data_IF_554051187032
#
_entry.id   IF_554051187032
#
_cell.length_a   1.000
_cell.length_b   1.000
_cell.length_c   1.000
_cell.angle_alpha   90.00
_cell.angle_beta   90.00
_cell.angle_gamma   90.00
#
_symmetry.space_group_name_H-M   'P 1'
#
loop_
_entity.id
_entity.type
_entity.pdbx_description
1 polymer ?
#
# COMPACT_ATOMS: atom_id res chain seq x y z
N UNK A 1 -13.53 71.32 -3.34
CA UNK A 1 -14.20 70.35 -3.02
C UNK A 1 -13.89 69.21 -3.21
N UNK A 2 -12.94 68.27 -3.14
CA UNK A 2 -12.17 67.33 -3.31
C UNK A 2 -13.34 65.70 -3.40
N UNK A 3 -13.66 65.03 -4.39
CA UNK A 3 -14.17 63.51 -4.19
C UNK A 3 -13.11 62.86 -3.07
N UNK A 4 -13.83 62.33 -2.24
CA UNK A 4 -13.19 60.82 -1.58
C UNK A 4 -12.67 59.63 -2.39
N UNK A 5 -12.30 58.97 -2.88
CA UNK A 5 -12.10 57.60 -3.63
C UNK A 5 -11.07 56.81 -2.45
N UNK A 6 -12.16 55.73 -1.72
CA UNK A 6 -11.98 54.62 -1.08
C UNK A 6 -11.09 53.83 -2.29
N UNK A 7 -9.52 53.52 -1.72
CA UNK A 7 -8.94 52.29 -2.28
C UNK A 7 -8.99 51.03 -1.01
N UNK A 8 -9.63 50.14 -1.43
CA UNK A 8 -10.01 49.02 -0.84
C UNK A 8 -8.34 47.88 -0.91
N UNK A 9 -7.59 48.37 -0.22
CA UNK A 9 -6.21 47.00 -0.33
C UNK A 9 -6.95 45.55 -0.05
N UNK A 10 -7.30 44.89 -1.31
CA UNK A 10 -7.49 43.16 -1.19
C UNK A 10 -5.81 42.16 -0.59
N UNK A 11 -5.96 42.18 0.42
CA UNK A 11 -4.79 41.32 0.89
C UNK A 11 -4.97 39.96 0.50
N UNK A 12 -4.39 39.45 -0.72
CA UNK A 12 -4.59 38.03 -0.56
C UNK A 12 -3.61 37.15 -0.38
N UNK A 13 -4.46 36.51 0.87
CA UNK A 13 -3.77 35.56 1.74
C UNK A 13 -3.56 34.24 1.01
N UNK A 14 -2.56 34.60 0.29
CA UNK A 14 -1.54 32.94 -0.31
C UNK A 14 -1.71 31.57 0.85
N UNK A 15 -2.68 31.18 0.86
CA UNK A 15 -2.55 29.58 1.39
C UNK A 15 -1.80 29.04 0.82
N UNK A 16 -0.38 28.82 1.14
CA UNK A 16 0.72 27.89 1.07
C UNK A 16 0.25 26.64 1.74
N UNK A 17 -0.55 25.93 1.27
CA UNK A 17 -0.78 24.45 1.27
C UNK A 17 0.44 23.97 1.24
N UNK A 18 1.28 23.84 2.69
CA UNK A 18 2.22 22.56 2.60
C UNK A 18 2.28 21.53 2.82
N UNK A 19 2.01 21.34 0.99
CA UNK A 19 2.33 19.96 0.86
C UNK A 19 3.44 19.45 1.75
N UNK A 20 3.52 18.41 2.49
CA UNK A 20 4.56 17.39 2.75
C UNK A 20 5.38 16.91 1.45
N UNK A 21 6.28 17.64 0.81
CA UNK A 21 6.93 16.95 0.27
C UNK A 21 8.19 15.57 0.60
N UNK A 22 7.55 14.56 0.46
CA UNK A 22 8.44 13.02 0.52
C UNK A 22 9.64 13.65 -0.06
N UNK A 23 10.21 13.30 0.96
CA UNK A 23 12.29 13.56 0.68
C UNK A 23 12.69 13.05 -0.80
N UNK A 24 11.83 12.52 -1.64
CA UNK A 24 12.32 11.77 -2.93
C UNK A 24 11.56 12.65 -4.24
N UNK A 25 11.14 13.58 -3.84
CA UNK A 25 10.30 14.25 -5.09
C UNK A 25 10.96 14.42 -6.75
N UNK A 26 12.51 14.48 -6.65
CA UNK A 26 13.41 14.19 -7.93
C UNK A 26 12.99 13.01 -8.90
N UNK A 27 12.37 12.02 -7.61
CA UNK A 27 11.74 10.66 -8.60
C UNK A 27 11.32 10.68 -9.68
N UNK A 28 11.35 10.43 -10.77
CA UNK A 28 10.28 10.19 -12.24
C UNK A 28 10.70 9.12 -12.81
N UNK A 29 9.47 8.03 -13.19
CA UNK A 29 9.32 6.99 -13.48
C UNK A 29 9.71 7.04 -15.03
N UNK A 30 9.31 8.18 -15.98
CA UNK A 30 9.93 8.53 -17.26
C UNK A 30 10.68 9.08 -17.65
N UNK A 31 11.45 9.61 -16.61
CA UNK A 31 12.55 10.85 -16.26
C UNK A 31 13.71 10.48 -15.35
N UNK A 32 13.97 9.07 -15.06
CA UNK A 32 14.80 8.49 -13.96
C UNK A 32 16.36 9.17 -14.67
N UNK A 33 16.90 9.80 -13.44
CA UNK A 33 18.36 10.68 -14.21
C UNK A 33 19.41 9.54 -14.83
N UNK A 34 19.72 9.07 -15.92
CA UNK A 34 20.70 8.61 -17.07
C UNK A 34 21.90 8.03 -15.72
N UNK A 35 23.19 9.22 -15.40
CA UNK A 35 23.78 9.02 -14.46
C UNK A 35 23.72 8.51 -13.15
N UNK A 36 22.65 8.63 -12.76
CA UNK A 36 22.41 7.41 -12.11
C UNK A 36 21.72 6.24 -11.83
N UNK A 37 21.95 5.92 -13.08
CA UNK A 37 21.42 4.22 -13.14
C UNK A 37 22.89 3.50 -13.72
N UNK A 38 22.36 2.77 -12.23
CA UNK A 38 23.11 1.18 -12.40
C UNK A 38 22.21 0.55 -11.95
N UNK A 39 23.17 -1.08 -11.72
CA UNK A 39 22.17 -2.47 -10.74
C UNK A 39 22.28 -1.90 -9.52
N UNK A 40 21.01 -1.84 -9.03
CA UNK A 40 20.53 -1.75 -7.67
C UNK A 40 21.73 -2.33 -6.48
N UNK A 41 21.51 -3.51 -6.39
CA UNK A 41 22.43 -4.36 -5.66
C UNK A 41 24.06 -4.12 -5.35
N UNK A 42 24.54 -3.50 -6.48
CA UNK A 42 25.80 -2.87 -6.89
C UNK A 42 25.94 -1.16 -5.74
N UNK A 43 24.84 -0.68 -6.24
CA UNK A 43 24.81 0.91 -5.55
C UNK A 43 24.30 0.39 -4.08
N UNK A 44 23.83 -0.62 -3.57
CA UNK A 44 23.36 -0.61 -1.95
C UNK A 44 24.61 -1.04 -1.69
N UNK A 45 25.03 -2.62 -1.70
CA UNK A 45 26.59 -3.18 -1.16
C UNK A 45 27.44 -2.35 -1.57
N UNK A 46 27.61 -0.91 -2.26
CA UNK A 46 29.17 -0.27 -2.07
C UNK A 46 28.41 1.27 -1.19
N UNK A 47 27.02 1.46 -0.78
CA UNK A 47 27.19 2.44 0.23
C UNK A 47 27.13 1.33 1.57
N UNK A 48 26.81 0.28 1.30
CA UNK A 48 26.82 -0.55 3.30
C UNK A 48 29.04 -0.68 2.92
N UNK A 49 29.37 -0.70 2.23
CA UNK A 49 30.99 -0.53 2.08
C UNK A 49 31.58 0.96 2.47
N UNK A 50 30.62 1.80 2.29
CA UNK A 50 31.14 3.06 2.98
C UNK A 50 30.38 3.21 4.32
N UNK A 51 29.45 2.65 5.00
CA UNK A 51 29.12 2.57 6.07
C UNK A 51 29.72 1.87 7.14
N UNK A 52 30.49 1.23 6.38
CA UNK A 52 31.85 0.31 7.23
C UNK A 52 33.03 1.06 7.32
N UNK A 53 33.26 1.60 6.11
CA UNK A 53 34.50 2.77 6.61
C UNK A 53 34.56 4.24 6.96
N UNK A 54 33.20 4.11 7.52
CA UNK A 54 32.71 5.75 7.97
C UNK A 54 32.54 6.79 6.99
N UNK A 55 32.58 6.72 5.89
CA UNK A 55 32.98 7.55 5.14
C UNK A 55 30.99 7.71 4.39
N UNK A 56 30.66 8.58 5.93
CA UNK A 56 28.73 9.02 5.61
C UNK A 56 28.38 9.48 4.56
N UNK A 57 29.11 10.41 4.21
CA UNK A 57 28.86 11.25 2.87
C UNK A 57 28.20 10.79 1.50
N UNK A 58 29.09 9.55 1.28
CA UNK A 58 29.29 8.99 0.12
C UNK A 58 28.36 7.67 0.65
N UNK A 59 27.95 7.17 1.57
CA UNK A 59 27.56 6.21 2.01
C UNK A 59 25.80 6.58 2.06
N UNK A 60 25.30 7.78 2.62
CA UNK A 60 23.95 8.48 2.35
C UNK A 60 23.96 9.25 0.61
N UNK A 61 24.57 9.29 -0.43
CA UNK A 61 24.43 9.28 -1.10
C UNK A 61 24.08 8.08 -2.14
N UNK A 62 24.45 6.99 -1.80
CA UNK A 62 24.46 5.58 -2.22
C UNK A 62 23.05 5.14 -1.92
N UNK A 63 23.26 5.20 -0.37
CA UNK A 63 21.22 4.88 0.15
C UNK A 63 20.16 5.42 -0.63
N UNK A 64 20.46 6.64 -0.75
CA UNK A 64 19.41 7.49 -1.11
C UNK A 64 19.44 7.31 -2.71
N UNK A 65 20.29 6.75 -3.56
CA UNK A 65 20.56 6.15 -4.67
C UNK A 65 19.66 4.94 -4.92
N UNK A 66 19.97 4.09 -3.71
CA UNK A 66 19.29 2.27 -4.29
C UNK A 66 18.24 2.50 -3.74
N UNK A 67 17.61 3.39 -3.02
CA UNK A 67 16.19 4.21 -3.00
C UNK A 67 15.38 4.49 -4.25
N UNK A 68 16.31 5.63 -4.61
CA UNK A 68 15.41 5.71 -6.13
C UNK A 68 15.72 4.57 -6.90
N UNK A 69 16.50 3.37 -6.98
CA UNK A 69 16.54 2.12 -7.87
C UNK A 69 15.45 1.49 -7.66
N UNK A 70 15.48 0.75 -6.69
CA UNK A 70 14.49 0.38 -5.95
C UNK A 70 13.12 0.88 -6.36
N UNK A 71 12.77 2.23 -6.20
CA UNK A 71 11.25 2.62 -6.65
C UNK A 71 11.32 2.15 -8.70
N UNK A 72 12.38 2.93 -9.05
CA UNK A 72 12.30 2.85 -10.50
C UNK A 72 12.00 1.47 -10.68
N UNK A 73 12.70 0.64 -9.98
CA UNK A 73 12.74 -1.39 -10.77
C UNK A 73 11.08 -1.93 -10.04
N UNK A 74 10.50 -1.25 -9.16
CA UNK A 74 9.12 -1.77 -8.40
C UNK A 74 7.89 -1.32 -9.29
N UNK A 75 8.27 0.28 -9.62
CA UNK A 75 7.05 0.76 -11.04
C UNK A 75 7.10 0.24 -12.19
N UNK A 76 8.49 -0.31 -12.51
CA UNK A 76 8.84 -0.63 -14.21
C UNK A 76 8.02 -1.93 -14.03
N UNK A 77 7.79 -2.43 -13.14
CA UNK A 77 7.50 -3.98 -12.76
C UNK A 77 5.68 -4.03 -13.00
N UNK A 78 5.01 -3.31 -11.75
CA UNK A 78 3.76 -2.54 -11.88
C UNK A 78 3.40 -2.17 -13.29
N UNK A 79 3.91 -1.50 -13.81
CA UNK A 79 3.67 -0.86 -15.31
C UNK A 79 3.57 -1.63 -16.26
N UNK A 80 4.45 -2.40 -16.35
CA UNK A 80 4.09 -3.52 -17.62
C UNK A 80 3.43 -4.58 -16.88
N UNK A 81 3.46 -4.67 -16.22
CA UNK A 81 2.13 -6.01 -15.28
C UNK A 81 0.74 -5.74 -15.12
N UNK A 82 0.40 -4.17 -14.99
CA UNK A 82 -0.69 -3.35 -15.46
C UNK A 82 -0.95 -4.03 -16.65
N UNK A 83 -0.13 -3.06 -17.38
CA UNK A 83 -0.63 -2.88 -19.15
C UNK A 83 -0.73 -3.88 -20.29
N UNK A 84 -0.01 -5.04 -19.52
CA UNK A 84 -0.54 -6.08 -20.11
C UNK A 84 -1.52 -7.14 -19.51
N UNK A 85 -2.20 -6.65 -18.70
CA UNK A 85 -3.05 -7.64 -17.71
C UNK A 85 -4.03 -8.41 -18.14
N UNK A 86 -4.48 -7.12 -19.45
CA UNK A 86 -5.74 -7.27 -20.47
C UNK A 86 -5.69 -8.22 -21.70
N UNK A 87 -4.58 -8.15 -22.17
CA UNK A 87 -3.84 -9.26 -23.32
C UNK A 87 -4.15 -10.97 -23.14
N UNK A 88 -5.15 -10.92 -23.92
CA UNK A 88 -5.51 -12.19 -24.71
C UNK A 88 -5.02 -12.82 -26.31
N UNK A 89 -5.18 -14.17 -25.92
CA UNK A 89 -5.00 -14.61 -27.70
C UNK A 89 -6.35 -14.41 -28.46
N UNK A 90 -5.88 -13.75 -29.94
CA UNK A 90 -6.74 -13.77 -31.07
C UNK A 90 -7.50 -14.59 -31.03
N UNK A 91 -9.01 -14.57 -31.54
CA UNK A 91 -10.02 -15.70 -31.69
C UNK A 91 -9.87 -16.70 -30.30
N UNK A 92 -10.21 -16.69 -29.23
CA UNK A 92 -10.25 -17.62 -28.05
C UNK A 92 -11.19 -18.78 -28.13
N UNK A 93 -12.59 -18.49 -29.20
CA UNK A 93 -13.68 -19.21 -29.71
C UNK A 93 -12.85 -20.57 -30.31
N UNK A 94 -11.76 -20.29 -30.71
CA UNK A 94 -10.96 -21.51 -31.20
C UNK A 94 -10.77 -22.41 -30.18
N UNK A 95 -10.51 -22.21 -28.93
CA UNK A 95 -9.97 -23.11 -28.08
C UNK A 95 -10.78 -23.39 -26.92
N UNK A 96 -12.75 -23.45 -27.36
CA UNK A 96 -13.18 -23.93 -26.68
C UNK A 96 -13.54 -25.47 -26.32
N UNK A 97 -12.93 -26.01 -27.46
CA UNK A 97 -12.75 -27.75 -27.04
C UNK A 97 -11.38 -28.05 -26.00
N UNK A 98 -10.47 -27.13 -26.12
CA UNK A 98 -9.06 -27.26 -25.81
C UNK A 98 -8.60 -25.92 -24.81
N UNK A 99 -9.35 -26.03 -23.42
CA UNK A 99 -9.28 -25.52 -21.83
C UNK A 99 -7.48 -25.37 -21.77
N UNK A 100 -6.98 -26.07 -22.16
CA UNK A 100 -5.41 -26.20 -21.50
C UNK A 100 -4.67 -25.25 -22.77
N UNK A 101 -4.78 -25.71 -23.69
CA UNK A 101 -4.33 -24.64 -25.04
C UNK A 101 -4.64 -23.13 -24.47
N UNK A 102 -6.04 -22.92 -24.29
CA UNK A 102 -6.65 -21.26 -24.07
C UNK A 102 -5.65 -20.58 -22.75
N UNK A 103 -5.49 -21.33 -21.89
CA UNK A 103 -4.92 -21.34 -20.98
C UNK A 103 -3.32 -20.65 -21.07
N UNK A 104 -2.77 -21.86 -21.54
CA UNK A 104 -1.10 -21.43 -21.51
C UNK A 104 -0.95 -20.82 -22.65
N UNK A 105 -2.03 -20.77 -23.89
CA UNK A 105 -1.91 -19.38 -24.78
C UNK A 105 -2.00 -18.17 -24.67
N UNK A 106 -3.09 -17.93 -23.51
CA UNK A 106 -2.95 -16.57 -23.20
C UNK A 106 -1.89 -15.79 -22.00
N UNK A 107 -1.15 -17.19 -21.15
CA UNK A 107 0.13 -17.18 -20.68
C UNK A 107 1.40 -16.59 -21.48
N UNK A 108 1.15 -17.65 -23.03
CA UNK A 108 2.60 -16.90 -23.73
C UNK A 108 2.25 -15.56 -24.28
N UNK A 109 0.90 -15.41 -24.45
CA UNK A 109 0.80 -13.89 -25.29
C UNK A 109 0.77 -12.83 -24.12
N UNK A 110 0.52 -13.16 -23.01
CA UNK A 110 0.78 -12.25 -22.05
C UNK A 110 2.62 -12.35 -21.45
N UNK A 111 3.47 -13.15 -22.03
CA UNK A 111 4.73 -13.29 -21.24
C UNK A 111 5.26 -12.32 -22.33
N UNK A 112 4.55 -12.82 -24.19
CA UNK A 112 4.99 -11.67 -25.04
C UNK A 112 5.24 -10.18 -24.77
N UNK A 113 3.72 -9.65 -24.44
CA UNK A 113 3.62 -8.28 -24.01
C UNK A 113 4.68 -8.11 -22.89
N UNK A 114 4.97 -8.72 -21.84
CA UNK A 114 6.00 -8.07 -20.95
C UNK A 114 7.09 -8.18 -21.34
N UNK A 115 7.74 -9.41 -22.15
CA UNK A 115 9.00 -8.93 -22.82
C UNK A 115 9.43 -8.01 -23.69
N UNK A 116 8.13 -7.46 -24.51
CA UNK A 116 8.18 -6.51 -25.43
C UNK A 116 8.65 -5.02 -23.63
N UNK A 117 7.33 -4.82 -23.14
CA UNK A 117 7.50 -3.64 -22.19
C UNK A 117 8.33 -3.68 -21.77
N UNK A 118 9.25 -5.03 -20.83
CA UNK A 118 10.18 -4.85 -19.89
C UNK A 118 11.85 -3.95 -20.88
N UNK A 119 12.13 -4.60 -22.23
CA UNK A 119 12.74 -4.60 -23.25
C UNK A 119 13.17 -3.17 -23.32
N UNK A 120 11.58 -1.94 -23.23
CA UNK A 120 11.67 -0.84 -23.56
C UNK A 120 12.24 0.10 -22.29
N UNK A 121 11.90 -0.25 -20.98
CA UNK A 121 12.06 0.35 -19.79
C UNK A 121 13.96 0.27 -19.42
N UNK A 122 14.09 1.47 -18.99
CA UNK A 122 15.73 1.45 -18.43
C UNK A 122 16.25 0.43 -17.51
N UNK A 123 14.90 0.14 -16.01
CA UNK A 123 15.13 -0.42 -15.37
C UNK A 123 15.65 -2.24 -15.53
N UNK A 124 15.00 -2.62 -17.10
CA UNK A 124 15.17 -4.25 -16.64
C UNK A 124 16.51 -3.78 -18.12
N UNK A 125 17.67 -2.79 -18.21
CA UNK A 125 19.13 -2.78 -18.68
C UNK A 125 20.10 -3.04 -17.95
N UNK A 126 19.52 -2.92 -16.57
CA UNK A 126 20.52 -3.19 -15.65
C UNK A 126 20.35 -4.97 -14.95
N UNK A 127 21.07 -5.12 -14.14
CA UNK A 127 21.07 -6.87 -13.81
C UNK A 127 20.52 -6.58 -12.78
N UNK A 128 19.72 -7.48 -12.61
CA UNK A 128 18.45 -7.69 -12.25
C UNK A 128 18.41 -8.12 -10.43
N UNK A 129 17.75 -7.25 -9.39
CA UNK A 129 18.75 -7.36 -8.01
C UNK A 129 17.93 -8.77 -7.54
N UNK A 130 18.96 -9.18 -6.72
CA UNK A 130 18.67 -10.75 -5.71
C UNK A 130 17.61 -10.60 -5.12
N UNK A 131 16.67 -11.57 -4.62
CA UNK A 131 15.87 -11.70 -3.95
C UNK A 131 16.09 -10.94 -2.38
N UNK A 132 17.00 -11.48 -1.54
CA UNK A 132 17.17 -11.15 -0.70
C UNK A 132 17.40 -9.33 -0.64
N UNK A 133 17.98 -8.78 -1.81
CA UNK A 133 18.26 -7.18 -1.58
C UNK A 133 16.83 -6.64 -1.81
N UNK A 134 15.91 -7.62 -2.68
CA UNK A 134 14.61 -7.16 -2.96
C UNK A 134 13.63 -6.85 -1.22
N UNK A 135 13.89 -8.34 -0.63
CA UNK A 135 13.23 -8.21 0.60
C UNK A 135 13.72 -7.34 1.84
N UNK A 136 15.35 -7.20 2.00
CA UNK A 136 15.76 -5.75 2.33
C UNK A 136 15.20 -4.51 2.59
N UNK A 137 14.44 -4.13 0.63
CA UNK A 137 13.95 -2.42 0.70
C UNK A 137 12.75 -2.70 1.36
N UNK A 138 12.00 -3.77 0.74
CA UNK A 138 10.36 -4.43 1.49
C UNK A 138 10.42 -4.27 2.80
N UNK A 139 11.47 -4.32 3.48
CA UNK A 139 11.58 -4.28 5.58
C UNK A 139 11.99 -3.24 5.71
N UNK A 140 12.32 -2.23 4.53
CA UNK A 140 13.10 -0.59 4.59
C UNK A 140 13.88 -0.94 5.75
N UNK A 141 15.22 -1.67 5.39
CA UNK A 141 16.50 -2.31 5.97
C UNK A 141 17.57 -0.64 5.78
N UNK A 142 17.27 -0.37 4.53
CA UNK A 142 18.04 0.84 4.22
C UNK A 142 18.13 2.03 5.31
N UNK A 143 16.81 2.66 5.66
CA UNK A 143 16.81 3.68 6.59
C UNK A 143 17.50 3.28 7.83
N UNK A 144 17.75 2.10 8.36
CA UNK A 144 18.56 1.49 9.69
C UNK A 144 19.63 1.83 9.22
N UNK A 145 20.07 2.34 8.24
CA UNK A 145 22.08 2.91 7.97
C UNK A 145 21.73 4.18 7.74
N UNK A 146 20.87 5.02 6.69
CA UNK A 146 20.73 5.60 6.41
C UNK A 146 20.46 6.76 7.70
N UNK A 147 19.15 6.20 8.84
CA UNK A 147 19.63 7.57 9.83
C UNK A 147 20.84 7.32 10.66
N UNK A 148 21.64 6.64 10.63
CA UNK A 148 22.53 6.50 11.73
C UNK A 148 23.86 7.90 10.62
N UNK A 149 23.69 7.23 9.13
CA UNK A 149 24.71 8.25 8.58
C UNK A 149 24.61 9.58 8.32
N UNK A 150 23.13 9.68 8.50
CA UNK A 150 22.71 11.11 8.39
C UNK A 150 22.85 11.99 10.10
N UNK A 151 23.18 11.33 11.01
CA UNK A 151 23.26 11.96 12.49
C UNK A 151 24.71 12.15 12.32
N UNK A 152 25.64 11.14 12.17
CA UNK A 152 27.05 11.30 11.87
C UNK A 152 27.38 12.51 10.81
N UNK A 153 26.75 12.55 9.73
CA UNK A 153 26.57 13.95 8.82
C UNK A 153 26.20 15.14 9.35
N UNK A 154 25.54 15.53 10.88
CA UNK A 154 24.85 16.25 11.64
C UNK A 154 23.91 16.62 10.54
N UNK A 155 22.66 15.96 10.11
CA UNK A 155 21.47 16.31 9.30
C UNK A 155 20.40 15.56 10.05
N UNK A 156 20.46 16.37 11.34
CA UNK A 156 19.04 15.62 12.26
C UNK A 156 17.73 15.39 12.11
N UNK A 157 17.39 16.33 10.87
CA UNK A 157 15.91 15.93 10.18
C UNK A 157 15.69 14.87 9.87
N UNK A 158 16.98 14.63 8.66
CA UNK A 158 16.74 13.11 7.90
C UNK A 158 17.18 11.90 8.99
N UNK A 159 17.57 12.35 9.64
CA UNK A 159 18.40 11.20 10.84
C UNK A 159 17.00 10.85 11.22
N UNK A 160 15.93 11.58 11.88
CA UNK A 160 14.79 11.13 12.91
C UNK A 160 13.74 10.88 11.69
N UNK A 161 13.57 11.49 10.52
CA UNK A 161 12.72 11.07 9.33
C UNK A 161 13.19 9.56 8.77
N UNK A 162 14.23 9.23 8.85
CA UNK A 162 14.64 7.93 8.25
C UNK A 162 14.08 6.95 9.62
N UNK A 163 14.81 7.15 10.86
CA UNK A 163 14.74 6.15 11.97
C UNK A 163 13.25 5.81 12.34
N UNK A 164 12.42 7.28 12.17
CA UNK A 164 10.77 7.49 12.20
C UNK A 164 10.12 5.79 11.13
N UNK A 165 11.00 5.85 9.92
CA UNK A 165 10.50 5.39 8.83
C UNK A 165 10.66 3.67 8.95
N UNK A 166 11.84 3.35 9.72
CA UNK A 166 12.18 2.49 9.55
C UNK A 166 11.14 1.85 10.81
N UNK A 167 11.27 2.29 12.02
CA UNK A 167 10.63 1.84 13.29
C UNK A 167 9.05 1.44 12.66
N UNK A 168 8.63 2.21 11.92
CA UNK A 168 7.00 2.10 11.34
C UNK A 168 6.88 0.17 11.45
N UNK A 169 8.06 -0.19 10.96
CA UNK A 169 7.50 -1.63 10.37
C UNK A 169 8.71 -2.47 11.23
N UNK A 170 9.33 -2.15 12.22
CA UNK A 170 10.27 -2.59 13.08
C UNK A 170 10.11 -2.04 14.71
N UNK A 171 8.98 -1.74 15.00
CA UNK A 171 8.38 -1.38 16.00
C UNK A 171 8.90 -1.73 17.38
N UNK A 172 9.47 -3.33 17.45
CA UNK A 172 10.06 -4.10 18.61
C UNK A 172 11.61 -3.98 18.50
N UNK A 173 12.28 -3.16 17.59
CA UNK A 173 13.71 -3.00 17.51
C UNK A 173 14.58 -1.98 18.11
N UNK A 174 14.92 -2.81 19.65
CA UNK A 174 15.88 -2.33 20.96
C UNK A 174 16.69 -1.13 20.42
N UNK A 175 17.48 -1.13 19.48
CA UNK A 175 18.44 -0.32 19.32
C UNK A 175 17.64 1.30 18.73
N UNK A 176 17.07 0.82 17.64
CA UNK A 176 16.21 1.68 17.27
C UNK A 176 15.36 2.58 17.94
N UNK A 177 14.71 1.58 18.83
CA UNK A 177 13.66 2.88 19.93
C UNK A 177 14.93 3.29 21.13
N UNK A 178 16.34 3.31 21.00
CA UNK A 178 16.81 3.72 22.00
C UNK A 178 17.73 4.97 22.03
N UNK A 179 17.76 4.90 19.82
CA UNK A 179 18.34 5.88 19.10
C UNK A 179 17.08 6.97 18.93
N UNK A 180 16.10 6.78 18.65
CA UNK A 180 14.30 7.29 18.70
C UNK A 180 14.11 8.32 19.97
N UNK A 181 14.72 7.42 20.86
CA UNK A 181 14.27 8.11 22.09
C UNK A 181 15.70 9.24 22.72
N UNK A 182 16.44 9.12 22.05
CA UNK A 182 17.84 10.27 21.87
C UNK A 182 17.32 11.34 21.17
N UNK A 183 16.90 10.61 20.04
CA UNK A 183 16.80 12.04 18.79
C UNK A 183 15.45 12.97 19.77
N UNK A 184 14.41 12.04 20.07
CA UNK A 184 13.41 12.91 21.28
C UNK A 184 13.95 14.11 21.54
N UNK A 185 14.91 13.30 22.46
CA UNK A 185 16.01 14.18 23.76
C UNK A 185 16.22 15.25 22.95
N UNK A 186 16.17 15.74 21.59
CA UNK A 186 17.14 16.92 21.26
C UNK A 186 15.70 17.97 20.65
N UNK A 187 15.49 19.19 20.70
CA UNK A 187 15.26 20.35 20.67
C UNK A 187 14.67 20.33 19.29
N UNK A 188 13.56 20.15 18.54
CA UNK A 188 13.12 20.36 17.12
C UNK A 188 12.90 18.77 16.62
N UNK A 189 13.00 17.69 17.40
CA UNK A 189 13.28 16.54 16.60
C UNK A 189 11.54 16.15 16.72
N UNK A 190 10.51 16.75 16.72
CA UNK A 190 9.11 16.01 16.68
C UNK A 190 8.62 16.57 15.63
N UNK A 191 9.12 18.02 14.87
CA UNK A 191 8.90 18.20 13.84
C UNK A 191 9.36 17.55 12.48
N UNK A 192 10.36 16.39 13.01
CA UNK A 192 11.17 15.57 11.61
C UNK A 192 10.55 13.98 11.73
N UNK A 193 9.32 14.25 12.44
CA UNK A 193 8.75 12.29 12.68
C UNK A 193 7.98 12.25 11.61
N UNK A 194 8.69 11.82 10.45
CA UNK A 194 7.71 11.89 9.04
C UNK A 194 8.13 10.39 8.83
N UNK A 195 7.01 9.51 8.06
CA UNK A 195 7.28 8.52 7.16
C UNK A 195 7.68 8.69 5.75
N UNK A 196 9.22 8.37 5.55
CA UNK A 196 9.71 8.52 3.73
C UNK A 196 9.66 8.20 2.97
N UNK A 197 8.43 6.91 3.19
CA UNK A 197 7.57 5.85 2.27
C UNK A 197 6.52 5.79 2.49
N UNK A 198 5.70 7.29 3.03
CA UNK A 198 3.98 7.03 3.22
C UNK A 198 3.56 7.50 1.50
N UNK A 199 2.55 6.78 1.61
CA UNK A 199 1.69 6.90 0.34
C UNK A 199 0.72 8.20 0.28
N UNK A 200 0.36 8.23 -0.77
CA UNK A 200 -0.56 9.88 -0.83
C UNK A 200 -1.72 9.62 -0.01
N UNK A 201 -2.48 8.55 -0.26
CA UNK A 201 -4.04 8.06 0.16
C UNK A 201 -3.65 8.28 1.81
N UNK A 202 -2.19 8.17 2.50
CA UNK A 202 -2.33 8.08 3.77
C UNK A 202 -2.46 9.43 4.53
N UNK A 203 -2.09 10.73 4.09
CA UNK A 203 -2.21 11.82 3.96
C UNK A 203 -3.57 12.53 4.09
N UNK A 204 -4.29 11.81 2.87
CA UNK A 204 -5.68 12.14 2.45
C UNK A 204 -6.64 11.93 3.62
N UNK A 205 -5.97 10.67 3.81
CA UNK A 205 -6.87 9.74 5.19
C UNK A 205 -6.91 10.09 6.36
N UNK A 206 -5.68 10.30 7.34
CA UNK A 206 -5.23 11.54 7.82
C UNK A 206 -6.40 12.80 7.80
N UNK A 207 -6.26 13.31 6.78
CA UNK A 207 -6.88 14.36 6.81
C UNK A 207 -8.42 14.33 6.60
N UNK A 208 -9.44 13.57 6.13
CA UNK A 208 -10.19 13.12 6.33
C UNK A 208 -10.87 12.89 7.58
N UNK A 209 -10.30 11.69 8.30
CA UNK A 209 -10.29 11.31 9.80
C UNK A 209 -10.31 12.51 10.54
N UNK A 210 -9.06 13.39 10.33
CA UNK A 210 -9.07 15.07 11.61
C UNK A 210 -10.60 15.75 10.85
N UNK A 211 -10.62 16.09 10.05
CA UNK A 211 -12.15 16.56 9.57
C UNK A 211 -13.18 15.88 10.02
N UNK A 212 -13.92 14.41 10.10
CA UNK A 212 -14.55 14.41 10.46
C UNK A 212 -14.50 14.53 11.93
N UNK A 213 -13.70 14.33 12.35
CA UNK A 213 -14.03 14.58 14.70
C UNK A 213 -13.71 15.58 14.38
N UNK A 214 -14.14 16.88 13.51
CA UNK A 214 -14.50 18.64 13.38
C UNK A 214 -15.43 18.71 13.53
N UNK A 215 -15.95 17.35 12.77
CA UNK A 215 -17.47 17.96 12.17
C UNK A 215 -17.89 18.11 11.06
N UNK A 216 -16.45 18.70 10.30
CA UNK A 216 -16.63 19.25 8.87
C UNK A 216 -16.06 18.18 7.55
N UNK A 217 -18.07 17.75 7.81
CA UNK A 217 -17.99 16.59 6.88
C UNK A 217 -17.77 16.18 5.93
N UNK A 218 -17.95 17.76 5.01
CA UNK A 218 -17.56 17.73 3.48
C UNK A 218 -16.72 17.58 3.14
N UNK A 219 -15.41 18.26 3.75
CA UNK A 219 -13.86 17.94 3.32
C UNK A 219 -13.80 16.30 3.96
N UNK A 220 -14.45 15.82 5.13
CA UNK A 220 -14.43 14.59 5.37
C UNK A 220 -14.20 13.64 4.03
N UNK A 221 -15.57 13.71 3.24
CA UNK A 221 -16.26 13.35 2.17
C UNK A 221 -14.97 13.38 0.93
N UNK A 222 -15.13 14.55 1.10
CA UNK A 222 -13.61 14.64 -0.60
C UNK A 222 -12.72 13.95 -0.19
N UNK A 223 -12.33 14.40 1.43
CA UNK A 223 -10.50 13.72 1.44
C UNK A 223 -10.63 12.05 1.21
N UNK A 224 -11.79 11.49 2.18
CA UNK A 224 -12.15 9.93 2.16
C UNK A 224 -12.47 9.44 0.82
N UNK A 225 -12.63 9.73 -0.05
CA UNK A 225 -13.26 9.45 -1.63
C UNK A 225 -12.08 9.51 -2.25
N UNK A 226 -11.45 10.40 -2.03
CA UNK A 226 -9.79 10.68 -2.95
C UNK A 226 -8.91 9.69 -2.28
N UNK A 227 -8.88 9.24 -0.92
CA UNK A 227 -7.91 8.04 -0.26
C UNK A 227 -8.28 6.79 -0.40
N UNK A 228 -9.88 6.56 -0.68
CA UNK A 228 -10.48 5.34 -0.99
C UNK A 228 -9.99 4.95 -2.67
N UNK A 229 -9.90 6.01 -3.44
CA UNK A 229 -9.42 5.70 -4.97
C UNK A 229 -7.69 5.37 -5.25
N UNK A 230 -7.38 6.36 -4.14
CA UNK A 230 -5.64 6.60 -4.60
C UNK A 230 -5.34 5.21 -3.52
N UNK A 231 -5.97 4.12 -2.70
CA UNK A 231 -5.53 3.36 -1.91
C UNK A 231 -6.08 2.19 -2.62
N UNK A 232 -7.13 2.44 -3.70
CA UNK A 232 -7.38 0.96 -4.76
C UNK A 232 -6.28 0.83 -5.96
N UNK A 233 -6.11 2.09 -6.22
CA UNK A 233 -5.06 2.47 -7.22
C UNK A 233 -3.10 1.78 -6.74
N UNK A 234 -3.26 2.06 -5.44
CA UNK A 234 -1.86 1.42 -4.70
C UNK A 234 -1.53 0.13 -4.45
N UNK A 235 -3.30 -0.64 -4.34
CA UNK A 235 -3.22 -1.99 -4.00
C UNK A 235 -3.34 -2.65 -5.58
N UNK A 236 -3.52 -2.02 -6.61
CA UNK A 236 -3.44 -2.87 -8.00
C UNK A 236 -2.10 -2.60 -8.34
N UNK A 237 -1.79 -1.58 -7.85
CA UNK A 237 0.05 -1.34 -8.21
C UNK A 237 0.84 -2.65 -7.47
N UNK A 238 0.52 -2.74 -6.31
CA UNK A 238 1.31 -3.46 -5.51
C UNK A 238 1.01 -5.27 -5.52
N UNK A 239 -0.31 -5.36 -6.46
CA UNK A 239 -0.78 -6.90 -7.20
C UNK A 239 0.36 -7.42 -8.14
N UNK A 240 0.11 -6.10 -9.25
CA UNK A 240 0.97 -6.23 -10.54
C UNK A 240 2.59 -6.64 -9.77
N UNK A 241 3.23 -5.73 -8.99
CA UNK A 241 4.17 -5.65 -8.73
C UNK A 241 5.20 -6.75 -8.02
N UNK A 242 3.79 -8.27 -7.73
CA UNK A 242 3.83 -8.92 -7.12
C UNK A 242 4.34 -9.99 -7.91
N UNK A 243 3.78 -9.82 -9.14
CA UNK A 243 4.61 -10.53 -10.58
C UNK A 243 5.66 -10.81 -11.07
N UNK A 244 6.60 -10.56 -9.83
CA UNK A 244 8.46 -10.00 -10.58
C UNK A 244 8.88 -11.33 -10.56
N UNK A 245 9.91 -11.21 -11.87
CA UNK A 245 10.62 -12.38 -11.89
C UNK A 245 11.37 -13.05 -10.60
N UNK A 246 11.71 -14.35 -10.85
CA UNK A 246 12.26 -14.76 -9.87
C UNK A 246 12.88 -16.20 -10.41
N UNK A 247 14.09 -16.44 -9.58
CA UNK A 247 15.09 -17.52 -10.13
C UNK A 247 14.59 -18.93 -9.96
N UNK A 248 14.23 -20.08 -11.21
CA UNK A 248 13.49 -21.19 -10.31
C UNK A 248 14.80 -22.52 -9.62
N UNK A 249 14.67 -22.58 -8.84
CA UNK A 249 15.57 -23.04 -8.07
C UNK A 249 15.57 -24.65 -7.92
N UNK A 250 14.41 -25.07 -8.28
CA UNK A 250 14.01 -26.74 -8.22
C UNK A 250 13.85 -27.56 -9.35
N UNK A 251 14.36 -28.42 -10.01
CA UNK A 251 14.14 -29.25 -10.73
C UNK A 251 12.47 -30.17 -10.53
N UNK A 252 11.12 -29.54 -10.65
CA UNK A 252 10.16 -30.28 -10.30
C UNK A 252 9.28 -30.55 -12.28
N UNK A 253 8.64 -32.02 -11.79
CA UNK A 253 7.65 -31.77 -12.83
C UNK A 253 6.43 -30.77 -13.35
N UNK A 254 6.59 -30.65 -14.99
CA UNK A 254 5.63 -28.94 -15.27
C UNK A 254 4.47 -28.23 -14.55
N UNK A 255 3.73 -29.38 -13.75
CA UNK A 255 2.44 -28.56 -13.11
C UNK A 255 2.86 -27.74 -11.88
N UNK A 256 3.63 -29.06 -10.90
CA UNK A 256 3.61 -28.81 -9.82
C UNK A 256 4.79 -27.22 -10.03
N UNK A 257 6.01 -27.33 -11.02
CA UNK A 257 6.76 -26.01 -11.04
C UNK A 257 5.87 -24.71 -11.34
N UNK A 258 5.23 -24.99 -12.01
CA UNK A 258 3.98 -24.16 -11.83
C UNK A 258 3.03 -23.63 -10.83
N UNK A 259 2.65 -24.63 -10.49
CA UNK A 259 1.78 -24.32 -9.14
C UNK A 259 2.72 -23.42 -8.02
N UNK A 260 3.73 -23.90 -7.77
CA UNK A 260 4.54 -23.71 -6.83
C UNK A 260 5.09 -21.94 -7.18
N UNK A 261 5.22 -21.97 -8.50
CA UNK A 261 5.40 -20.48 -8.55
C UNK A 261 4.61 -19.09 -8.60
N UNK A 262 3.31 -19.82 -8.87
CA UNK A 262 1.90 -19.19 -8.50
C UNK A 262 1.78 -19.37 -7.46
N UNK A 263 2.50 -20.10 -6.18
CA UNK A 263 1.98 -20.28 -4.57
C UNK A 263 2.77 -18.96 -4.33
N UNK A 264 4.32 -18.79 -4.86
CA UNK A 264 4.67 -17.52 -4.70
C UNK A 264 4.81 -16.37 -4.82
N UNK A 265 3.89 -16.23 -5.82
CA UNK A 265 2.94 -14.41 -6.44
C UNK A 265 2.21 -14.84 -5.19
N UNK A 266 1.30 -15.60 -4.77
CA UNK A 266 -0.02 -15.27 -4.43
C UNK A 266 0.37 -14.93 -2.83
N UNK A 267 1.33 -15.32 -2.60
CA UNK A 267 1.88 -15.25 -0.94
C UNK A 267 2.30 -13.99 -1.03
N UNK A 268 2.62 -13.36 -1.90
CA UNK A 268 2.96 -12.05 -1.86
C UNK A 268 1.47 -10.92 -2.63
N UNK A 269 0.84 -11.45 -2.81
CA UNK A 269 -0.65 -10.90 -3.54
C UNK A 269 -1.27 -10.41 -2.29
N UNK A 270 -1.82 -11.75 -1.33
CA UNK A 270 -2.42 -11.83 -0.25
C UNK A 270 -1.71 -10.81 0.70
N UNK A 271 -0.48 -10.39 1.03
CA UNK A 271 -0.05 -9.60 1.39
C UNK A 271 0.06 -7.65 1.57
N UNK A 272 -0.59 -7.68 -0.09
CA UNK A 272 -0.74 -6.36 -0.28
C UNK A 272 -1.67 -5.44 0.34
N UNK A 273 -2.46 -5.70 1.23
CA UNK A 273 -3.36 -4.95 1.94
C UNK A 273 -2.64 -4.42 3.06
N UNK A 274 -1.92 -5.50 4.01
CA UNK A 274 -1.70 -5.71 5.72
C UNK A 274 -0.35 -4.60 4.80
N UNK A 275 0.73 -4.99 3.65
CA UNK A 275 1.85 -3.97 3.39
C UNK A 275 1.42 -2.16 3.09
N UNK A 276 -0.17 -2.07 2.66
CA UNK A 276 -0.45 -0.82 2.50
C UNK A 276 -1.17 -0.37 3.68
N UNK A 277 -1.64 -1.08 4.83
CA UNK A 277 -2.09 -0.29 6.02
C UNK A 277 -1.49 0.65 6.57
N UNK A 278 -1.77 1.83 6.59
CA UNK A 278 -0.77 2.68 7.72
C UNK A 278 -0.99 2.43 8.63
N UNK A 279 0.13 3.06 9.61
CA UNK A 279 0.14 3.15 10.98
C UNK A 279 -0.15 4.59 11.27
N UNK A 280 -0.92 4.53 12.00
CA UNK A 280 -1.58 5.79 12.68
C UNK A 280 -1.53 6.02 14.19
N UNK A 281 -0.70 7.15 14.76
CA UNK A 281 -0.31 7.38 16.37
C UNK A 281 0.23 5.66 16.70
N UNK A 282 1.00 4.80 15.88
CA UNK A 282 1.54 3.75 16.70
C UNK A 282 0.82 2.72 16.65
N UNK A 283 -0.47 2.72 15.69
CA UNK A 283 -1.32 1.09 15.73
C UNK A 283 -1.96 1.12 14.19
N UNK A 284 -1.49 -0.17 13.68
CA UNK A 284 -2.01 -0.40 12.77
C UNK A 284 -3.62 -0.12 12.42
N UNK A 285 -4.35 0.21 11.37
CA UNK A 285 -5.65 0.61 11.29
C UNK A 285 -6.07 -0.64 10.51
N UNK A 286 -7.12 -1.05 11.78
CA UNK A 286 -7.84 -2.54 11.52
C UNK A 286 -8.83 -2.27 10.51
N UNK A 287 -9.12 -3.31 9.34
CA UNK A 287 -10.22 -3.59 8.64
C UNK A 287 -9.84 -2.09 7.80
N UNK A 288 -8.89 -2.02 7.18
CA UNK A 288 -8.51 -0.92 6.70
C UNK A 288 -9.50 0.18 5.68
N UNK A 289 -9.63 -0.53 4.67
CA UNK A 289 -11.08 -0.72 3.63
C UNK A 289 -12.43 -0.39 4.09
N UNK A 290 -12.84 -1.22 5.16
CA UNK A 290 -14.21 -1.23 6.10
C UNK A 290 -13.90 -0.01 6.94
N UNK A 291 -13.08 0.12 7.43
CA UNK A 291 -13.13 1.68 8.10
C UNK A 291 -13.28 2.55 7.05
N UNK A 292 -12.81 3.26 6.05
CA UNK A 292 -12.87 4.01 4.68
C UNK A 292 -14.12 3.56 4.26
N UNK A 293 -14.84 2.92 4.33
CA UNK A 293 -16.44 2.94 3.89
C UNK A 293 -17.72 3.47 5.24
N UNK A 294 -16.84 3.27 6.59
CA UNK A 294 -17.36 3.73 7.52
C UNK A 294 -17.50 5.30 8.05
N UNK A 295 -16.04 5.64 8.00
CA UNK A 295 -16.29 7.30 7.89
C UNK A 295 -17.46 7.65 7.23
N UNK A 296 -17.03 7.14 5.86
CA UNK A 296 -17.96 8.23 4.14
C UNK A 296 -19.32 7.83 4.88
N UNK A 297 -19.52 6.51 4.88
CA UNK A 297 -21.49 5.99 5.18
C UNK A 297 -21.91 7.54 6.55
N UNK A 298 -20.84 7.62 7.28
CA UNK A 298 -21.53 8.67 8.69
C UNK A 298 -21.31 9.44 7.95
N UNK A 299 -20.10 10.15 7.34
CA UNK A 299 -20.17 11.34 6.56
C UNK A 299 -21.00 11.88 6.10
N UNK A 300 -21.60 10.85 4.71
CA UNK A 300 -22.68 11.40 3.59
C UNK A 300 -24.24 11.29 4.59
N UNK A 301 -24.01 10.47 5.36
CA UNK A 301 -25.81 10.78 6.55
C UNK A 301 -25.62 11.73 6.98
N UNK A 302 -25.21 12.30 7.51
CA UNK A 302 -24.34 14.01 8.28
C UNK A 302 -24.76 15.19 7.41
N UNK A 303 -24.20 14.99 5.58
CA UNK A 303 -25.29 15.29 5.02
C UNK A 303 -26.18 15.07 4.07
N UNK A 304 -26.85 14.35 4.72
CA UNK A 304 -28.55 13.88 4.45
C UNK A 304 -28.33 13.16 2.77
N UNK A 305 -26.89 12.78 2.31
CA UNK A 305 -26.69 12.01 1.30
C UNK A 305 -26.50 10.73 1.53
N UNK A 306 -28.14 10.63 1.68
CA UNK A 306 -28.20 9.23 1.69
C UNK A 306 -28.23 8.28 0.41
N UNK A 307 -28.27 8.67 -1.07
CA UNK A 307 -28.35 7.74 -1.95
C UNK A 307 -26.68 7.36 -1.82
N UNK A 308 -25.72 8.15 -1.72
CA UNK A 308 -24.07 7.90 -1.10
C UNK A 308 -24.26 6.91 0.34
N UNK A 309 -24.07 7.21 1.11
CA UNK A 309 -24.50 6.45 2.89
C UNK A 309 -24.66 5.17 2.51
N UNK A 310 -25.96 5.03 1.76
CA UNK A 310 -26.57 3.45 1.86
C UNK A 310 -25.73 2.58 0.95
N UNK A 311 -24.72 3.01 -0.06
CA UNK A 311 -23.96 1.74 -0.45
C UNK A 311 -22.96 1.59 0.17
N UNK A 312 -22.05 2.92 0.84
CA UNK A 312 -20.94 2.98 1.58
C UNK A 312 -21.08 2.08 2.95
N UNK A 313 -22.96 1.91 3.69
CA UNK A 313 -22.93 1.05 4.65
C UNK A 313 -22.95 -0.53 4.29
N UNK A 314 -23.72 -0.54 2.63
CA UNK A 314 -23.35 -1.77 1.92
C UNK A 314 -22.08 -2.38 1.88
N UNK A 315 -21.47 -1.66 1.34
CA UNK A 315 -19.90 -1.80 1.47
C UNK A 315 -19.39 -2.00 2.24
N UNK A 316 -19.16 -1.66 3.50
CA UNK A 316 -18.86 -2.05 4.97
C UNK A 316 -19.19 -3.62 5.11
N UNK A 317 -20.51 -3.52 5.46
CA UNK A 317 -21.06 -4.96 5.41
C UNK A 317 -20.43 -6.07 4.67
N UNK A 318 -19.77 -5.93 3.32
CA UNK A 318 -19.47 -6.69 2.44
C UNK A 318 -17.91 -7.24 3.07
N UNK A 319 -17.21 -6.22 3.52
CA UNK A 319 -15.92 -6.58 4.07
C UNK A 319 -15.68 -6.50 5.53
N UNK A 320 -16.88 -6.11 6.52
CA UNK A 320 -16.67 -6.66 7.47
C UNK A 320 -18.50 -7.38 8.39
N UNK A 321 -18.45 -8.61 7.95
CA UNK A 321 -20.17 -9.06 7.88
C UNK A 321 -20.53 -9.54 9.45
N UNK A 322 -19.11 -9.24 10.28
CA UNK A 322 -19.34 -9.53 12.04
C UNK A 322 -19.82 -8.20 12.76
N UNK A 323 -20.59 -6.52 12.26
CA UNK A 323 -20.50 -5.38 12.78
C UNK A 323 -21.88 -5.73 13.05
N UNK A 324 -22.28 -5.89 14.10
CA UNK A 324 -23.79 -5.55 14.20
C UNK A 324 -24.18 -4.11 14.31
N UNK A 325 -23.28 -3.21 14.78
CA UNK A 325 -23.72 -1.39 14.38
C UNK A 325 -23.60 -1.44 13.36
N UNK A 326 -23.06 -2.10 12.13
CA UNK A 326 -23.85 -1.11 11.12
C UNK A 326 -24.32 -2.62 10.28
N UNK A 327 -24.88 -3.21 10.79
CA UNK A 327 -26.04 -4.52 10.35
C UNK A 327 -27.27 -3.03 10.56
N UNK A 328 -27.55 -3.11 11.85
CA UNK A 328 -28.38 -2.16 12.66
C UNK A 328 -28.57 -0.68 11.82
N UNK A 329 -27.80 -0.31 11.01
CA UNK A 329 -27.75 0.83 10.77
C UNK A 329 -28.22 0.51 9.01
N UNK A 330 -28.23 -0.32 8.64
CA UNK A 330 -28.97 -1.00 6.69
C UNK A 330 -30.14 -1.04 7.34
N UNK A 331 -30.85 -2.25 8.59
CA UNK A 331 -31.78 -2.07 8.81
C UNK A 331 -32.61 -0.74 9.19
N UNK A 332 -32.29 0.03 9.38
CA UNK A 332 -32.63 1.31 9.66
C UNK A 332 -33.11 2.34 7.96
N UNK A 333 -31.87 1.83 7.66
CA UNK A 333 -31.98 2.39 5.88
C UNK A 333 -33.39 1.77 5.44
N UNK A 334 -33.27 0.55 5.56
CA UNK A 334 -34.46 -0.53 4.87
C UNK A 334 -35.96 -0.05 5.10
N UNK A 335 -36.11 0.19 6.83
CA UNK A 335 -37.42 0.64 7.30
C UNK A 335 -37.37 1.73 7.30
N UNK A 336 -36.62 2.99 6.56
CA UNK A 336 -36.69 4.17 6.41
C UNK A 336 -36.59 4.43 4.61
N UNK A 337 -37.21 3.37 3.74
CA UNK A 337 -36.07 3.37 2.49
C UNK A 337 -37.29 4.38 1.66
N UNK A 338 -38.58 4.35 1.75
CA UNK A 338 -39.88 4.70 1.04
C UNK A 338 -39.51 6.29 1.08
N UNK A 339 -39.82 6.85 2.40
CA UNK A 339 -39.65 8.02 3.33
C UNK A 339 -38.69 8.80 2.79
N UNK A 340 -36.99 8.41 1.99
CA UNK A 340 -35.47 8.59 1.54
C UNK A 340 -36.01 8.26 0.25
N UNK A 341 -36.78 7.71 -0.39
CA UNK A 341 -36.88 7.95 -1.08
C UNK A 341 -35.04 6.99 -1.80
N UNK A 342 -35.19 5.96 -1.39
CA UNK A 342 -34.06 4.96 -1.74
C UNK A 342 -35.06 3.43 -2.65
N UNK A 343 -34.21 3.44 -3.11
CA UNK A 343 -34.31 1.77 -4.31
C UNK A 343 -33.76 1.25 -3.82
N UNK A 344 -33.78 -0.84 -4.29
CA UNK A 344 -32.88 -1.32 -3.49
C UNK A 344 -31.94 -1.62 -4.32
N UNK A 345 -31.60 -1.14 -5.31
CA UNK A 345 -29.59 -0.69 -6.06
C UNK A 345 -29.37 0.29 -5.11
N UNK A 346 -30.20 0.81 -4.18
CA UNK A 346 -28.91 1.51 -2.98
C UNK A 346 -27.96 0.90 -2.04
N UNK A 347 -28.82 -0.33 -1.62
CA UNK A 347 -28.54 -1.63 -0.83
C UNK A 347 -27.30 -2.13 -1.40
N UNK A 348 -26.59 -2.23 -2.55
CA UNK A 348 -26.07 -2.91 -3.40
C UNK A 348 -24.09 -2.19 -2.95
N UNK A 349 -23.45 -3.20 -2.55
CA UNK A 349 -22.03 -2.43 -2.26
C UNK A 349 -21.90 -1.73 -3.91
N UNK A 350 -20.86 -0.84 -3.26
CA UNK A 350 -19.72 -0.08 -4.37
C UNK A 350 -19.28 -1.25 -5.53
N UNK A 351 -19.36 -0.90 -6.28
CA UNK A 351 -18.82 -1.90 -7.31
C UNK A 351 -17.08 -1.82 -7.39
N UNK A 352 -16.31 -0.94 -6.84
CA UNK A 352 -14.87 -1.19 -6.41
C UNK A 352 -15.03 -2.10 -4.73
N UNK A 353 -16.02 -1.62 -4.03
CA UNK A 353 -15.88 -3.00 -2.82
C UNK A 353 -15.75 -4.12 -2.89
N UNK A 354 -16.73 -4.74 -4.39
CA UNK A 354 -17.23 -5.99 -4.37
C UNK A 354 -15.66 -6.36 -5.38
N UNK A 355 -15.43 -5.55 -6.44
CA UNK A 355 -14.05 -6.30 -6.86
C UNK A 355 -12.90 -6.54 -5.80
N UNK A 356 -12.65 -5.41 -5.06
CA UNK A 356 -11.88 -5.89 -4.36
C UNK A 356 -12.06 -7.11 -3.20
N UNK A 357 -13.66 -7.29 -2.70
CA UNK A 357 -13.70 -8.18 -2.08
C UNK A 357 -12.95 -9.95 -2.61
N UNK A 358 -13.71 -9.62 -3.81
CA UNK A 358 -14.09 -10.78 -4.71
C UNK A 358 -12.60 -11.74 -4.87
N UNK A 359 -11.67 -10.30 -5.52
CA UNK A 359 -10.23 -10.65 -5.73
C UNK A 359 -9.44 -11.09 -4.57
N UNK A 360 -9.38 -10.97 -3.54
CA UNK A 360 -8.92 -11.16 -2.23
C UNK A 360 -9.33 -12.15 -2.01
N UNK A 361 -10.24 -12.45 -1.64
CA UNK A 361 -11.00 -13.43 -1.26
C UNK A 361 -10.23 -15.04 -2.63
N UNK A 362 -10.65 -14.89 -3.47
CA UNK A 362 -9.95 -15.92 -4.73
C UNK A 362 -8.79 -15.94 -4.85
N UNK A 363 -7.88 -14.65 -4.19
CA UNK A 363 -6.33 -14.94 -4.15
C UNK A 363 -6.15 -15.59 -3.25
N UNK A 364 -6.96 -15.27 -1.80
CA UNK A 364 -6.77 -16.36 -0.48
C UNK A 364 -7.23 -17.51 -0.38
N UNK A 365 -8.25 -18.33 -1.21
CA UNK A 365 -8.44 -19.31 -1.36
C UNK A 365 -7.73 -20.67 -2.21
N UNK A 366 -7.03 -19.60 -2.92
CA UNK A 366 -6.01 -20.46 -4.10
C UNK A 366 -4.86 -20.74 -3.76
N UNK A 367 -4.40 -19.39 -2.58
CA UNK A 367 -3.19 -19.99 -1.87
C UNK A 367 -3.08 -20.69 -0.48
N UNK A 368 -4.50 -20.84 0.14
CA UNK A 368 -5.08 -22.13 1.13
C UNK A 368 -4.89 -23.34 0.34
N UNK A 369 -5.53 -23.83 -0.46
CA UNK A 369 -5.56 -24.56 -1.23
C UNK A 369 -4.28 -24.89 -1.99
N UNK A 370 -3.21 -24.51 -2.10
CA UNK A 370 -1.59 -24.72 -2.37
C UNK A 370 -1.13 -25.48 -1.30
N UNK A 371 -1.40 -24.70 -0.11
CA UNK A 371 -0.83 -25.06 1.49
C UNK A 371 -1.78 -26.18 1.88
N UNK A 372 -2.59 -26.29 1.63
CA UNK A 372 -3.15 -27.97 2.04
C UNK A 372 -2.89 -28.86 1.37
N UNK A 373 -2.55 -28.45 -0.24
CA UNK A 373 -2.03 -30.09 -1.04
C UNK A 373 -1.19 -30.05 -1.85
N UNK A 374 -0.26 -29.17 -1.63
CA UNK A 374 0.81 -28.87 -2.80
C UNK A 374 2.35 -28.83 -2.27
N UNK A 375 2.11 -28.53 -0.89
CA UNK A 375 3.48 -28.68 0.63
C UNK A 375 3.98 -29.93 0.13
N UNK A 376 5.50 -29.84 0.08
CA UNK A 376 6.12 -31.43 0.70
C UNK A 376 6.13 -31.92 1.63
N UNK A 377 5.83 -33.67 1.27
CA UNK A 377 5.68 -34.35 2.97
C UNK A 377 6.59 -34.38 3.72
N UNK A 378 7.63 -33.01 3.56
CA UNK A 378 9.20 -33.43 3.85
C UNK A 378 9.11 -32.76 5.47
N UNK A 379 7.54 -32.62 6.17
CA UNK A 379 7.61 -31.89 7.89
C UNK A 379 6.63 -32.27 8.03
N UNK A 380 7.12 -33.88 8.36
CA UNK A 380 6.23 -34.48 9.66
C UNK A 380 7.38 -33.87 10.81
N UNK A 381 7.09 -32.84 11.03
CA UNK A 381 8.19 -32.22 12.21
C UNK A 381 8.08 -30.90 12.45
N UNK A 382 6.77 -30.23 12.71
CA UNK A 382 6.62 -28.75 13.52
C UNK A 382 5.19 -28.36 13.42
N UNK A 383 4.73 -28.29 14.68
CA UNK A 383 3.47 -27.88 15.08
C UNK A 383 3.24 -26.34 14.81
N UNK A 384 2.19 -25.53 14.27
CA UNK A 384 1.60 -24.33 14.35
C UNK A 384 2.45 -23.46 13.71
N UNK A 385 2.65 -22.50 12.47
CA UNK A 385 3.01 -21.16 12.10
C UNK A 385 1.47 -21.30 11.16
N UNK A 386 0.89 -20.11 12.35
CA UNK A 386 -0.80 -19.65 11.95
C UNK A 386 -0.21 -18.96 11.05
N UNK A 387 -1.09 -18.92 9.73
CA UNK A 387 -1.99 -18.54 9.02
C UNK A 387 -3.11 -17.19 9.75
N UNK A 388 -2.81 -15.52 9.14
CA UNK A 388 -3.81 -15.23 9.74
C UNK A 388 -4.95 -15.94 9.59
N UNK A 389 -5.81 -16.67 10.26
CA UNK A 389 -6.73 -17.13 10.17
C UNK A 389 -8.03 -16.35 10.18
N UNK A 390 -9.10 -16.40 9.56
CA UNK A 390 -10.55 -15.68 9.24
C UNK A 390 -10.77 -15.35 10.87
N UNK A 391 -10.32 -16.61 11.62
CA UNK A 391 -10.60 -16.28 12.87
C UNK A 391 -9.48 -15.81 13.54
N UNK A 392 -8.47 -15.03 13.83
CA UNK A 392 -7.77 -14.04 14.06
C UNK A 392 -9.01 -12.66 14.38
N UNK A 393 -10.27 -12.45 13.38
CA UNK A 393 -11.28 -11.58 14.03
C UNK A 393 -11.73 -11.56 15.08
N UNK A 394 -11.86 -13.03 16.04
CA UNK A 394 -12.88 -13.22 16.80
C UNK A 394 -12.50 -13.42 18.19
N UNK A 395 -11.31 -13.90 18.77
CA UNK A 395 -10.83 -14.25 19.81
C UNK A 395 -9.31 -13.23 20.96
N UNK A 396 -9.68 -12.29 20.34
CA UNK A 396 -9.12 -10.66 21.27
C UNK A 396 -10.30 -10.19 21.56
N UNK A 397 -10.60 -9.09 22.17
CA UNK A 397 -11.73 -8.56 22.45
C UNK A 397 -13.11 -9.06 22.96
N UNK A 398 -12.98 -9.87 24.48
CA UNK A 398 -13.72 -9.46 25.37
C UNK A 398 -13.21 -8.21 26.35
N UNK A 399 -13.43 -7.29 26.10
CA UNK A 399 -13.67 -5.96 26.95
C UNK A 399 -12.90 -4.83 26.38
N UNK A 400 -13.48 -3.94 25.53
CA UNK A 400 -13.41 -2.53 25.80
C UNK A 400 -14.15 -2.06 24.86
N UNK A 401 -15.44 -1.72 25.84
CA UNK A 401 -16.68 -0.71 25.24
C UNK A 401 -15.68 0.66 25.15
N UNK A 402 -15.94 1.88 24.10
CA UNK A 402 -15.93 3.09 24.56
C UNK A 402 -15.24 4.19 24.56
N UNK A 403 -13.79 3.87 23.42
CA UNK A 403 -12.99 5.01 23.46
C UNK A 403 -12.21 5.02 22.29
N UNK A 404 -12.46 4.47 21.15
CA UNK A 404 -12.50 4.68 19.99
C UNK A 404 -13.14 6.16 18.84
N UNK A 405 -13.74 6.21 19.74
CA UNK A 405 -14.28 7.57 18.61
C UNK A 405 -14.06 9.11 19.22
N UNK A 406 -12.55 8.78 19.33
CA UNK A 406 -11.94 10.28 19.82
C UNK A 406 -10.61 10.49 19.05
N UNK A 407 -10.24 10.21 17.52
CA UNK A 407 -9.11 10.63 17.11
C UNK A 407 -9.29 11.07 15.18
#
# INVERSE_FOLDING_TARGET
MARMSHLTFGTLLCLFTFCADAQYETYSFRSFPSNELMPLESAYKYALDQYTKENWQECVEYLEVSLRLYRLFKDSEAFCNLNCSSVRLDNEEKFEEFPELHAFGNIMKRAQCLKRCKHGLPAFRQTMPSRETLEEFENREPYKYLQFAFFKSNNLAKAVAAAHTFMLKHPDDEMMKRNMDYYKSLPGAEDHLKDLEAKSYEALFIRAVRAFNAGIFRTSVVDMELALRDFFTAYDDCLAAAESSREIQDFKDFYPSIADHYTEVLERKVRCESRLTPIVGGFVVDKFVATMYHYLQFAYYKLNDLKNAVPCAASYILLDPSDEVMKNNIVYYQYHKDKWGLSEEDFLPRAEAVRYFNQTNMQLEMLEFSQQHLQADDEVGSPYLPCPSTDVISHAYEGRDEKAAML
#
